data_IF_104336886119
#
_entry.id   IF_104336886119
#
_cell.length_a   1.000
_cell.length_b   1.000
_cell.length_c   1.000
_cell.angle_alpha   90.00
_cell.angle_beta   90.00
_cell.angle_gamma   90.00
#
_symmetry.space_group_name_H-M   'P 1'
#
loop_
_entity.id
_entity.type
_entity.pdbx_description
1 polymer ?
#
# COMPACT_ATOMS: atom_id res chain seq x y z
N UNK A 1 0.49 -24.59 7.67
CA UNK A 1 1.62 -24.59 6.92
C UNK A 1 2.11 -23.59 5.76
N UNK A 2 3.20 -22.48 6.27
CA UNK A 2 3.31 -21.58 5.10
C UNK A 2 4.03 -22.52 4.26
N UNK A 3 3.95 -21.58 2.58
CA UNK A 3 3.74 -22.33 1.16
C UNK A 3 4.98 -21.84 0.85
N UNK A 4 6.19 -21.67 1.66
CA UNK A 4 7.29 -20.80 1.23
C UNK A 4 7.94 -20.85 -0.53
N UNK A 5 6.97 -21.85 -0.99
CA UNK A 5 7.32 -21.93 -2.70
C UNK A 5 6.49 -20.49 -3.18
N UNK A 6 5.05 -20.60 -3.04
CA UNK A 6 4.22 -19.90 -3.09
C UNK A 6 4.66 -18.24 -2.53
N UNK A 7 4.83 -18.35 -1.77
CA UNK A 7 5.74 -16.91 -1.13
C UNK A 7 7.51 -15.94 -2.23
N UNK A 8 7.51 -16.71 -2.50
CA UNK A 8 8.95 -16.82 -3.25
C UNK A 8 8.68 -16.23 -4.76
N UNK A 9 7.68 -17.11 -5.69
CA UNK A 9 6.81 -17.26 -6.65
C UNK A 9 6.22 -15.51 -7.00
N UNK A 10 5.11 -15.04 -5.42
CA UNK A 10 4.33 -14.28 -5.48
C UNK A 10 5.16 -12.96 -5.82
N UNK A 11 6.53 -12.96 -4.51
CA UNK A 11 7.32 -11.77 -4.71
C UNK A 11 8.08 -11.71 -6.10
N UNK A 12 8.82 -12.91 -6.76
CA UNK A 12 9.22 -12.94 -7.76
C UNK A 12 8.34 -12.12 -8.97
N UNK A 13 7.51 -12.46 -8.82
CA UNK A 13 6.47 -11.52 -10.28
C UNK A 13 6.05 -10.51 -9.57
N UNK A 14 5.51 -9.86 -8.41
CA UNK A 14 5.41 -8.67 -8.56
C UNK A 14 6.84 -7.91 -8.92
N UNK A 15 7.88 -8.44 -8.31
CA UNK A 15 9.35 -7.84 -9.04
C UNK A 15 9.30 -7.36 -10.30
N UNK A 16 8.92 -8.93 -11.21
CA UNK A 16 9.10 -8.89 -12.26
C UNK A 16 8.35 -7.89 -13.29
N UNK A 17 6.91 -7.80 -12.95
CA UNK A 17 5.82 -6.47 -13.56
C UNK A 17 6.05 -5.71 -12.49
N UNK A 18 6.48 -5.13 -11.76
CA UNK A 18 6.98 -3.77 -11.40
C UNK A 18 8.51 -3.08 -12.30
N UNK A 19 9.41 -4.37 -12.38
CA UNK A 19 10.41 -4.01 -13.28
C UNK A 19 10.22 -3.88 -14.84
N UNK A 20 9.34 -4.39 -15.42
CA UNK A 20 8.97 -4.41 -16.45
C UNK A 20 8.00 -2.59 -16.58
N UNK A 21 6.84 -3.00 -15.57
CA UNK A 21 5.41 -1.89 -15.94
C UNK A 21 6.05 -0.29 -16.05
N UNK A 22 7.15 -0.16 -14.66
CA UNK A 22 7.84 1.07 -14.46
C UNK A 22 8.32 1.49 -15.66
N UNK A 23 8.81 1.68 -16.69
CA UNK A 23 9.84 2.05 -17.57
C UNK A 23 8.63 1.87 -18.81
N UNK A 24 7.66 1.15 -19.02
CA UNK A 24 6.57 1.00 -19.72
C UNK A 24 5.65 2.28 -19.13
N UNK A 25 5.22 2.72 -18.05
CA UNK A 25 4.61 3.50 -17.79
C UNK A 25 5.27 5.03 -17.86
N UNK A 26 6.64 4.87 -17.74
CA UNK A 26 7.96 6.11 -18.23
C UNK A 26 7.31 6.51 -19.38
N UNK A 27 7.35 5.85 -20.45
CA UNK A 27 6.80 5.94 -22.07
C UNK A 27 5.54 6.92 -21.82
N UNK A 28 4.36 5.88 -21.51
CA UNK A 28 3.08 6.34 -21.99
C UNK A 28 2.94 8.18 -21.16
N UNK A 29 3.90 8.17 -20.00
CA UNK A 29 3.42 9.85 -19.19
C UNK A 29 4.12 10.36 -20.52
N UNK A 30 5.45 10.41 -20.68
CA UNK A 30 5.60 11.17 -21.49
C UNK A 30 5.21 11.16 -22.87
N UNK A 31 4.07 10.53 -23.79
CA UNK A 31 3.84 10.23 -24.53
C UNK A 31 2.23 11.47 -24.61
N UNK A 32 1.93 10.80 -23.50
CA UNK A 32 0.90 11.55 -22.91
C UNK A 32 0.80 13.59 -22.49
N UNK A 33 2.31 13.67 -22.04
CA UNK A 33 2.34 14.60 -21.77
C UNK A 33 2.04 14.80 -19.82
N UNK A 34 2.18 13.74 -19.54
CA UNK A 34 1.46 13.71 -18.04
C UNK A 34 2.98 13.81 -16.85
N UNK A 35 3.49 14.96 -16.87
CA UNK A 35 4.50 15.60 -16.37
C UNK A 35 4.27 16.27 -15.44
N UNK A 36 5.49 15.93 -14.28
CA UNK A 36 5.31 17.16 -12.75
C UNK A 36 5.91 18.32 -13.16
N UNK A 37 4.91 19.28 -13.01
CA UNK A 37 5.67 20.41 -13.09
C UNK A 37 7.10 20.83 -12.08
N UNK A 38 8.19 21.38 -12.77
CA UNK A 38 9.01 21.83 -11.79
C UNK A 38 8.59 22.72 -10.58
N UNK A 39 8.41 22.10 -9.30
CA UNK A 39 8.15 24.11 -8.57
C UNK A 39 9.27 24.08 -7.77
N UNK A 40 8.81 25.57 -6.92
CA UNK A 40 9.86 26.30 -6.82
C UNK A 40 10.72 25.89 -5.55
N UNK A 41 9.92 24.51 -4.67
CA UNK A 41 10.92 24.10 -3.65
C UNK A 41 11.67 22.37 -4.13
N UNK A 42 11.90 22.03 -5.36
CA UNK A 42 12.19 20.82 -6.04
C UNK A 42 13.99 21.63 -6.56
N UNK A 43 14.83 20.25 -5.91
CA UNK A 43 16.13 20.36 -6.42
C UNK A 43 16.66 20.00 -7.51
N UNK A 44 15.41 19.41 -8.55
CA UNK A 44 15.65 18.49 -9.95
C UNK A 44 14.85 19.92 -10.71
N UNK A 45 15.52 20.28 -12.14
CA UNK A 45 15.18 21.37 -12.59
C UNK A 45 14.40 20.80 -13.72
N UNK A 46 14.02 19.10 -14.26
CA UNK A 46 13.76 18.32 -15.12
C UNK A 46 12.07 17.73 -14.54
N UNK A 47 10.61 17.76 -15.63
CA UNK A 47 9.72 17.08 -15.19
C UNK A 47 9.96 16.20 -15.15
N UNK A 48 9.16 14.94 -14.11
CA UNK A 48 9.49 13.41 -13.73
C UNK A 48 7.97 13.03 -14.32
N UNK A 49 7.97 12.38 -15.02
CA UNK A 49 6.98 11.33 -15.10
C UNK A 49 6.29 10.64 -14.00
N UNK A 50 4.77 10.67 -13.02
CA UNK A 50 4.48 10.31 -12.40
C UNK A 50 3.77 9.51 -12.31
N UNK A 51 3.53 8.54 -13.33
CA UNK A 51 2.65 7.24 -13.38
C UNK A 51 3.35 6.29 -12.96
N UNK A 52 4.74 6.04 -12.05
CA UNK A 52 5.48 5.10 -11.39
C UNK A 52 4.49 4.28 -10.52
N UNK A 53 3.65 4.81 -9.53
CA UNK A 53 2.70 4.38 -8.42
C UNK A 53 1.74 3.51 -9.18
N UNK A 54 1.38 3.79 -10.43
CA UNK A 54 -0.18 2.89 -11.27
C UNK A 54 1.01 1.47 -11.85
N UNK A 55 2.13 1.50 -12.02
CA UNK A 55 2.84 0.30 -12.41
C UNK A 55 3.01 -0.70 -11.18
N UNK A 56 3.52 0.16 -9.89
CA UNK A 56 3.68 -1.07 -8.76
C UNK A 56 2.12 -1.46 -8.70
N UNK A 57 1.04 -0.29 -8.47
CA UNK A 57 -0.39 -0.82 -7.72
C UNK A 57 -0.55 -2.61 -9.31
N UNK A 58 -0.51 -2.08 -10.09
CA UNK A 58 -0.76 -3.08 -11.55
C UNK A 58 0.03 -4.08 -11.22
N UNK A 59 1.56 -4.03 -10.47
CA UNK A 59 2.45 -5.55 -9.89
C UNK A 59 1.41 -6.16 -8.82
N UNK A 60 1.04 -5.62 -8.27
CA UNK A 60 0.36 -5.80 -6.71
C UNK A 60 -0.71 -6.81 -7.28
N UNK A 61 -1.48 -6.14 -8.00
CA UNK A 61 -3.00 -6.80 -8.67
C UNK A 61 -2.68 -7.87 -9.23
N UNK A 62 -2.03 -7.92 -10.47
CA UNK A 62 -1.29 -9.22 -10.74
C UNK A 62 -1.10 -10.48 -9.81
N UNK A 63 -0.04 -10.11 -8.96
CA UNK A 63 0.18 -11.02 -8.30
C UNK A 63 -0.77 -11.53 -6.97
N UNK A 64 -1.65 -10.82 -6.53
CA UNK A 64 -2.92 -10.93 -5.55
C UNK A 64 -3.54 -12.19 -7.14
N UNK A 65 -4.11 -11.63 -7.74
CA UNK A 65 -4.77 -12.23 -8.41
C UNK A 65 -4.22 -13.51 -8.63
N UNK A 66 -2.76 -13.77 -8.76
CA UNK A 66 -1.87 -15.08 -9.06
C UNK A 66 -1.55 -16.06 -7.54
N UNK A 67 -2.21 -14.90 -6.66
CA UNK A 67 -1.99 -16.24 -5.63
C UNK A 67 -3.27 -16.41 -5.34
N UNK A 68 -5.06 -15.72 -5.56
CA UNK A 68 -5.95 -16.34 -5.34
C UNK A 68 -6.30 -17.53 -6.24
N UNK A 69 -5.75 -17.77 -7.81
CA UNK A 69 -5.68 -18.36 -8.63
C UNK A 69 -5.05 -19.75 -8.35
N UNK A 70 -3.55 -19.83 -8.20
CA UNK A 70 -2.77 -21.27 -7.50
C UNK A 70 -3.70 -21.68 -6.13
N UNK A 71 -4.10 -20.74 -5.04
CA UNK A 71 -4.54 -20.97 -3.48
C UNK A 71 -5.96 -20.60 -3.39
N UNK A 72 -7.35 -21.31 -4.17
CA UNK A 72 -8.31 -21.02 -4.03
C UNK A 72 -8.55 -21.06 -3.03
N UNK A 73 -8.06 -21.38 -1.33
CA UNK A 73 -8.81 -21.45 0.05
C UNK A 73 -8.30 -20.34 0.49
N UNK A 74 -7.22 -19.62 0.07
CA UNK A 74 -6.68 -17.79 0.20
C UNK A 74 -7.77 -17.46 -0.13
N UNK A 75 -8.52 -17.42 -1.32
CA UNK A 75 -9.23 -16.29 -2.04
C UNK A 75 -10.58 -16.51 -1.45
N UNK A 76 -10.92 -17.58 -1.11
CA UNK A 76 -12.15 -18.04 -0.33
C UNK A 76 -12.22 -16.96 0.97
N UNK A 77 -11.29 -17.46 2.06
CA UNK A 77 -11.05 -17.18 2.71
C UNK A 77 -10.75 -15.50 3.44
N UNK A 78 -9.99 -14.77 2.10
CA UNK A 78 -9.84 -13.41 2.22
C UNK A 78 -10.26 -12.15 1.13
N UNK A 79 -11.34 -13.29 0.69
CA UNK A 79 -12.54 -12.83 -0.50
C UNK A 79 -12.88 -10.93 -0.75
N UNK A 80 -13.58 -10.70 0.78
CA UNK A 80 -13.97 -9.23 0.92
C UNK A 80 -12.50 -8.68 1.43
N UNK A 81 -11.31 -8.61 2.19
CA UNK A 81 -9.91 -8.05 2.65
C UNK A 81 -9.17 -7.59 1.42
N UNK A 82 -9.52 -8.68 0.15
CA UNK A 82 -8.24 -8.54 -0.94
C UNK A 82 -9.67 -7.57 -1.74
N UNK A 83 -10.61 -7.81 -1.74
CA UNK A 83 -11.33 -7.10 -2.78
C UNK A 83 -11.29 -5.46 -1.99
N UNK A 84 -11.38 -5.24 -1.09
CA UNK A 84 -11.48 -4.00 0.21
C UNK A 84 -9.94 -3.29 -0.58
N UNK A 85 -8.55 -4.54 -0.34
CA UNK A 85 -7.30 -3.97 -0.73
C UNK A 85 -7.34 -3.03 -2.17
N UNK A 86 -7.91 -4.11 -3.44
CA UNK A 86 -7.85 -3.59 -4.78
C UNK A 86 -8.57 -2.31 -4.42
N UNK A 87 -10.11 -2.00 -3.96
CA UNK A 87 -10.56 -1.03 -4.72
C UNK A 87 -10.15 0.45 -3.48
N UNK A 88 -9.51 0.19 -2.28
CA UNK A 88 -8.63 0.78 -1.55
C UNK A 88 -7.57 1.09 -2.64
N UNK A 89 -6.48 0.43 -2.49
CA UNK A 89 -5.67 0.69 -3.33
C UNK A 89 -5.67 1.40 -4.75
N UNK A 90 -6.79 0.96 -5.75
CA UNK A 90 -6.87 1.84 -6.59
C UNK A 90 -7.19 3.28 -6.31
N UNK A 91 -8.20 3.83 -5.74
CA UNK A 91 -8.16 5.05 -5.30
C UNK A 91 -7.74 6.04 -4.24
N UNK A 92 -6.61 5.40 -3.39
CA UNK A 92 -5.12 5.79 -3.23
C UNK A 92 -4.12 6.36 -4.45
N UNK A 93 -4.16 5.47 -5.24
CA UNK A 93 -3.74 5.65 -6.71
C UNK A 93 -4.26 6.91 -7.38
N UNK A 94 -5.51 6.94 -7.61
CA UNK A 94 -6.02 7.81 -8.38
C UNK A 94 -6.10 9.12 -7.39
N UNK A 95 -6.33 9.59 -5.87
CA UNK A 95 -5.99 10.26 -5.04
C UNK A 95 -4.93 11.01 -5.04
N UNK A 96 -4.09 10.35 -5.10
CA UNK A 96 -2.72 10.66 -5.08
C UNK A 96 -1.77 11.46 -6.69
N UNK A 97 -2.45 10.51 -7.66
CA UNK A 97 -2.54 11.21 -9.23
C UNK A 97 -3.54 12.29 -9.25
N UNK A 98 -3.91 12.49 -8.58
CA UNK A 98 -5.16 14.06 -8.75
C UNK A 98 -4.14 14.87 -7.97
N UNK A 99 -3.66 14.28 -6.88
CA UNK A 99 -2.58 15.37 -6.02
C UNK A 99 -0.91 15.91 -6.76
N UNK A 100 -0.68 14.96 -7.54
CA UNK A 100 0.55 15.23 -8.13
C UNK A 100 0.01 15.69 -9.62
N UNK A 101 -1.16 15.92 -10.09
CA UNK A 101 -1.68 16.88 -11.06
C UNK A 101 -1.84 18.37 -11.26
N UNK A 102 -2.94 17.94 -9.79
CA UNK A 102 -3.47 19.41 -9.67
C UNK A 102 -2.91 20.62 -8.46
N UNK A 103 -2.20 19.63 -8.01
CA UNK A 103 -1.99 19.86 -6.43
C UNK A 103 -3.24 19.98 -5.60
N UNK A 104 -3.77 19.01 -4.68
CA UNK A 104 -4.91 19.05 -3.95
C UNK A 104 -4.95 19.95 -2.83
N UNK A 105 -5.94 20.42 -2.28
CA UNK A 105 -6.19 21.24 -1.41
C UNK A 105 -5.93 20.15 -0.13
N UNK A 106 -5.40 20.40 0.70
CA UNK A 106 -4.43 19.80 1.81
C UNK A 106 -6.25 18.86 2.94
N UNK A 107 -6.90 19.64 2.95
CA UNK A 107 -8.44 19.36 3.71
C UNK A 107 -8.97 17.99 2.95
N UNK A 108 -9.11 18.78 1.54
CA UNK A 108 -9.56 17.53 0.62
C UNK A 108 -9.27 16.46 0.35
N UNK A 109 -7.28 16.23 0.79
CA UNK A 109 -6.46 15.03 0.52
C UNK A 109 -7.46 14.30 1.18
N UNK A 110 -6.90 14.99 2.46
CA UNK A 110 -7.13 14.67 3.82
C UNK A 110 -8.46 13.57 3.92
N UNK A 111 -9.87 14.21 3.49
CA UNK A 111 -10.88 13.72 3.56
C UNK A 111 -11.06 12.51 2.60
N UNK A 112 -10.66 12.68 1.47
CA UNK A 112 -9.98 11.91 0.20
C UNK A 112 -9.77 9.98 1.46
N UNK A 113 -8.41 10.89 1.76
CA UNK A 113 -7.74 9.41 2.29
C UNK A 113 -8.94 9.03 3.89
N UNK A 114 -9.22 9.95 4.30
CA UNK A 114 -10.24 9.24 5.64
C UNK A 114 -11.05 8.82 5.16
N UNK A 115 -12.26 8.92 3.56
CA UNK A 115 -13.07 7.65 3.12
C UNK A 115 -12.47 6.58 3.01
N UNK A 116 -11.11 6.89 2.28
CA UNK A 116 -10.57 5.12 1.60
C UNK A 116 -10.67 4.56 3.17
N UNK A 117 -9.84 5.06 4.71
CA UNK A 117 -9.76 4.15 5.52
C UNK A 117 -11.13 3.57 5.63
N UNK A 118 -12.11 4.26 5.93
CA UNK A 118 -13.74 3.85 6.38
C UNK A 118 -13.70 2.77 5.20
N UNK A 119 -13.26 2.89 4.40
CA UNK A 119 -13.69 1.58 2.94
C UNK A 119 -13.35 0.43 3.57
N UNK A 120 -11.53 0.79 3.77
CA UNK A 120 -11.08 -0.62 4.55
C UNK A 120 -11.44 -1.03 5.98
N UNK A 121 -12.03 -0.29 6.82
CA UNK A 121 -12.34 -0.72 7.76
C UNK A 121 -13.68 -1.49 7.63
N UNK A 122 -14.96 -1.11 6.92
CA UNK A 122 -15.66 -1.73 5.90
C UNK A 122 -15.48 -2.98 5.80
N UNK A 123 -14.67 -2.95 5.25
CA UNK A 123 -13.86 -4.63 4.16
C UNK A 123 -12.92 -5.64 5.76
N UNK A 124 -13.04 -5.09 6.73
CA UNK A 124 -12.50 -6.17 7.96
C UNK A 124 -11.20 -5.53 8.51
N UNK A 125 -10.76 -4.76 7.62
CA UNK A 125 -9.16 -4.03 8.14
C UNK A 125 -9.54 -3.34 9.38
N UNK A 126 -9.13 -3.54 10.57
CA UNK A 126 -9.90 -3.23 11.67
C UNK A 126 -8.67 -3.74 13.00
N UNK A 127 -8.14 -2.82 13.17
CA UNK A 127 -7.67 -2.67 15.11
C UNK A 127 -8.94 -3.12 16.13
N UNK A 128 -9.05 -4.33 16.87
CA UNK A 128 -9.99 -4.81 17.36
C UNK A 128 -9.80 -5.03 18.95
N UNK A 129 -7.62 -5.40 18.72
CA UNK A 129 -7.63 -5.88 20.13
C UNK A 129 -6.08 -5.00 19.90
N UNK A 130 -6.27 -4.62 21.47
CA UNK A 130 -5.05 -4.13 22.32
C UNK A 130 -4.32 -4.69 22.85
N UNK A 131 -2.77 -5.61 22.72
CA UNK A 131 -2.47 -6.39 23.20
C UNK A 131 -0.88 -5.06 24.07
N UNK A 132 -0.95 -5.72 25.16
CA UNK A 132 -0.08 -4.82 26.28
C UNK A 132 1.23 -5.88 26.05
N UNK A 133 2.27 -4.95 25.57
CA UNK A 133 3.26 -5.77 25.23
C UNK A 133 4.02 -5.98 26.69
N UNK A 134 4.22 -5.47 27.47
CA UNK A 134 4.61 -6.14 29.27
C UNK A 134 4.20 -7.11 29.49
N UNK A 135 3.11 -6.97 30.00
CA UNK A 135 2.29 -8.30 30.55
C UNK A 135 1.45 -9.53 29.11
N UNK A 136 1.11 -9.66 27.97
CA UNK A 136 1.21 -9.96 27.15
C UNK A 136 -0.74 -9.96 27.14
N UNK A 137 -1.47 -9.16 27.81
CA UNK A 137 -2.80 -9.47 28.10
C UNK A 137 -3.41 -8.16 26.99
N UNK A 138 -4.69 -9.10 26.14
CA UNK A 138 -5.17 -8.87 25.40
C UNK A 138 -6.34 -8.15 25.83
N UNK A 139 -6.90 -7.28 25.26
CA UNK A 139 -7.84 -6.24 25.56
C UNK A 139 -8.90 -5.70 24.36
N UNK A 140 -10.17 -6.19 24.21
CA UNK A 140 -10.83 -5.84 22.88
C UNK A 140 -11.17 -3.67 23.08
N UNK A 141 -10.95 -3.48 21.95
CA UNK A 141 -11.37 -1.76 22.08
C UNK A 141 -12.97 -1.90 22.34
N UNK A 142 -13.32 -0.66 22.35
CA UNK A 142 -14.59 -0.27 22.12
C UNK A 142 -14.61 0.05 20.54
N UNK A 143 -16.02 -0.36 19.97
CA UNK A 143 -15.98 -0.01 18.33
C UNK A 143 -15.49 1.53 17.94
N UNK A 144 -16.17 2.16 18.76
CA UNK A 144 -15.83 3.68 18.27
C UNK A 144 -14.39 3.85 18.20
N UNK A 145 -13.53 3.40 19.67
CA UNK A 145 -12.38 3.52 19.39
C UNK A 145 -11.04 2.80 18.29
N UNK A 146 -12.12 1.68 18.39
CA UNK A 146 -11.56 0.90 17.08
C UNK A 146 -11.35 1.47 15.58
N UNK A 147 -12.58 2.31 15.39
CA UNK A 147 -12.62 2.86 14.15
C UNK A 147 -11.64 4.40 14.33
N UNK A 148 -11.54 4.85 15.34
CA UNK A 148 -10.89 6.33 15.38
C UNK A 148 -9.33 5.81 15.26
N UNK A 149 -8.51 4.66 16.01
CA UNK A 149 -7.56 4.07 15.50
C UNK A 149 -7.18 3.75 14.41
N UNK A 150 -7.72 2.59 13.84
CA UNK A 150 -7.64 2.02 12.54
C UNK A 150 -8.00 3.34 11.47
N UNK A 151 -8.35 4.33 11.70
CA UNK A 151 -8.40 5.45 10.14
C UNK A 151 -7.20 6.37 10.66
N UNK A 152 -6.68 6.68 11.86
CA UNK A 152 -6.03 7.43 12.32
C UNK A 152 -4.50 6.80 11.56
N UNK A 153 -4.54 5.65 11.93
CA UNK A 153 -3.42 4.68 11.69
C UNK A 153 -3.17 4.99 9.92
N UNK A 154 -4.34 4.01 9.30
CA UNK A 154 -3.79 4.24 8.02
C UNK A 154 -3.96 5.93 7.22
N UNK A 155 -4.49 6.76 7.53
CA UNK A 155 -4.19 7.82 7.25
C UNK A 155 -3.12 8.69 7.75
N UNK A 156 -2.67 8.07 9.08
CA UNK A 156 -0.71 8.78 9.18
C UNK A 156 0.18 7.85 8.78
N UNK A 157 0.10 6.75 8.23
CA UNK A 157 0.65 5.74 7.60
C UNK A 157 0.95 6.58 5.94
N UNK A 158 -0.27 6.83 5.58
CA UNK A 158 -0.42 7.37 3.96
C UNK A 158 0.27 8.89 3.38
N UNK A 159 -0.01 9.54 5.07
CA UNK A 159 0.59 10.89 4.82
C UNK A 159 2.23 10.55 5.38
N UNK A 160 2.67 10.03 6.14
CA UNK A 160 3.83 9.68 6.50
C UNK A 160 5.00 9.04 4.85
N UNK A 161 4.29 8.12 4.66
CA UNK A 161 4.86 8.10 3.24
C UNK A 161 4.99 8.78 2.22
N UNK A 162 4.23 9.97 1.97
CA UNK A 162 3.90 11.06 0.55
C UNK A 162 5.12 11.85 1.77
N UNK A 163 5.48 12.23 3.02
CA UNK A 163 6.13 13.21 3.69
C UNK A 163 7.30 12.60 3.28
N UNK A 164 7.94 11.44 3.00
CA UNK A 164 9.38 10.77 3.46
C UNK A 164 9.52 10.87 1.75
N UNK A 165 8.64 10.54 1.18
CA UNK A 165 8.97 10.54 -0.50
C UNK A 165 9.23 11.73 -1.21
N UNK A 166 10.02 12.76 -0.64
CA UNK A 166 10.72 14.25 -0.97
C UNK A 166 12.29 13.65 -1.39
N UNK A 167 12.78 12.60 -1.60
CA UNK A 167 14.07 12.25 -1.72
C UNK A 167 14.07 11.12 -2.86
N UNK A 168 14.96 11.18 -3.38
CA UNK A 168 15.27 10.02 -4.65
C UNK A 168 15.91 8.40 -3.97
N UNK A 169 14.78 7.46 -3.76
CA UNK A 169 14.88 6.05 -3.41
C UNK A 169 14.50 5.89 -2.09
N UNK A 170 14.21 7.25 -1.08
CA UNK A 170 14.17 6.83 0.60
C UNK A 170 12.79 6.40 0.46
N UNK A 171 11.59 6.73 -0.07
CA UNK A 171 10.66 5.89 0.48
C UNK A 171 10.17 4.30 -0.23
N UNK A 172 10.97 4.59 -1.22
CA UNK A 172 11.25 2.98 -1.75
C UNK A 172 11.92 2.12 -1.09
N UNK A 173 13.52 2.80 -0.22
CA UNK A 173 13.91 1.67 0.53
C UNK A 173 13.66 1.62 2.21
N UNK A 174 12.72 2.45 2.63
CA UNK A 174 12.24 2.34 3.82
C UNK A 174 10.97 1.20 3.51
N UNK A 175 10.10 1.16 2.59
CA UNK A 175 9.22 0.13 2.08
C UNK A 175 9.60 -0.80 2.15
N UNK A 176 10.94 -1.30 1.14
CA UNK A 176 11.46 -2.65 1.49
C UNK A 176 11.78 -2.98 2.66
N UNK A 177 12.57 -1.94 3.88
CA UNK A 177 13.09 -2.60 4.89
C UNK A 177 11.57 -2.87 6.01
N UNK A 178 11.13 -1.82 5.81
CA UNK A 178 9.67 -2.44 6.44
C UNK A 178 8.65 -3.66 6.07
N UNK A 179 8.98 -4.01 4.72
CA UNK A 179 7.74 -5.19 4.16
C UNK A 179 8.96 -6.68 4.47
N UNK A 180 10.04 -6.66 4.64
CA UNK A 180 11.01 -7.70 5.18
C UNK A 180 11.26 -8.02 6.69
N UNK A 181 10.78 -6.79 7.01
CA UNK A 181 10.45 -7.07 8.97
C UNK A 181 9.55 -7.48 9.00
N UNK A 182 8.20 -7.00 8.15
CA UNK A 182 6.83 -8.04 8.40
C UNK A 182 6.97 -9.19 7.86
N UNK A 183 7.62 -9.45 7.10
CA UNK A 183 7.52 -10.69 6.44
C UNK A 183 8.63 -11.62 7.13
N UNK A 184 9.83 -11.54 8.03
CA UNK A 184 10.42 -11.77 9.31
C UNK A 184 8.95 -12.45 10.43
N UNK A 185 8.78 -11.12 10.46
CA UNK A 185 7.93 -10.90 11.78
C UNK A 185 6.87 -12.80 11.83
N UNK A 186 6.21 -12.09 10.39
CA UNK A 186 5.25 -13.37 9.97
C UNK A 186 5.35 -14.67 9.86
N UNK A 187 6.67 -14.92 9.38
CA UNK A 187 7.60 -16.22 9.49
C UNK A 187 8.15 -16.84 10.82
N UNK A 188 8.60 -16.19 11.37
CA UNK A 188 8.89 -16.20 13.07
C UNK A 188 7.84 -16.76 13.30
N UNK A 189 6.59 -16.01 13.62
CA UNK A 189 5.67 -16.55 14.26
C UNK A 189 4.74 -17.71 13.75
N UNK A 190 4.68 -17.32 12.64
CA UNK A 190 4.38 -19.05 11.83
C UNK A 190 4.90 -20.49 12.26
N UNK A 191 6.30 -20.10 12.47
CA UNK A 191 7.06 -21.10 12.92
C UNK A 191 6.75 -21.44 14.22
N UNK A 192 6.61 -21.04 15.09
CA UNK A 192 6.67 -20.89 16.49
C UNK A 192 5.17 -21.32 16.69
N UNK A 193 4.26 -20.89 15.94
CA UNK A 193 2.70 -21.37 17.11
C UNK A 193 2.06 -22.87 15.63
N UNK A 194 3.33 -23.40 15.00
CA UNK A 194 2.61 -24.28 14.34
C UNK A 194 3.44 -25.69 14.96
#
# INVERSE_FOLDING_TARGET
>A
MINYALLGITFTIALAFSYFLTPLMRVIALRLGILSKPGKRMVHTKSIPFLGGIAIYFAFVISIFFVCFVNPEFRIEFCQQIKGLLIAGALVVILGLCDDAKGINPLVKLSGQVAIALLLFGYGFRVEVFTNPLTGVETHLPFLLSIFITISWIVGLVNAMNLIDGLDGLAAGITVIVAGSLLFIDLFLANNIS
#
